data_IF_022963066744
#
_entry.id   IF_022963066744
#
_cell.length_a   1.000
_cell.length_b   1.000
_cell.length_c   1.000
_cell.angle_alpha   90.00
_cell.angle_beta   90.00
_cell.angle_gamma   90.00
#
_symmetry.space_group_name_H-M   'P 1'
#
loop_
_entity.id
_entity.type
_entity.pdbx_description
1 polymer ?
#
# COMPACT_ATOMS: atom_id res chain seq x y z
N UNK A 1 7.35 10.05 -15.74
CA UNK A 1 5.94 8.94 -14.97
C UNK A 1 5.09 9.67 -14.09
N UNK A 2 3.89 9.45 -14.09
CA UNK A 2 2.95 10.15 -13.32
C UNK A 2 2.14 9.20 -12.20
N UNK A 3 2.26 9.18 -10.76
CA UNK A 3 1.80 8.63 -9.85
C UNK A 3 0.22 9.01 -9.60
N UNK A 4 -0.33 8.12 -9.03
CA UNK A 4 -1.26 8.31 -8.15
C UNK A 4 -1.37 7.24 -6.44
N UNK A 5 -1.49 8.36 -5.61
CA UNK A 5 -1.51 7.76 -4.33
C UNK A 5 -2.95 7.55 -3.59
N UNK A 6 -3.72 6.83 -3.21
CA UNK A 6 -4.74 7.03 -2.66
C UNK A 6 -4.69 6.70 -1.01
N UNK A 7 -4.94 7.16 -0.10
CA UNK A 7 -5.14 6.81 1.35
C UNK A 7 -6.40 5.54 1.40
N UNK A 8 -6.29 5.63 2.70
CA UNK A 8 -7.27 4.30 3.30
C UNK A 8 -8.86 4.91 2.22
N UNK A 9 -9.19 3.43 1.55
CA UNK A 9 -10.71 3.32 1.20
C UNK A 9 -11.75 2.58 2.05
N UNK A 10 -12.51 3.83 2.66
CA UNK A 10 -13.47 3.20 3.72
C UNK A 10 -15.03 3.07 3.05
N UNK A 11 -14.94 1.48 2.84
CA UNK A 11 -16.57 0.85 2.94
C UNK A 11 -16.81 0.90 1.81
N UNK A 12 -18.46 1.15 1.63
CA UNK A 12 -19.17 1.29 0.20
C UNK A 12 -18.98 2.67 -0.23
N UNK A 13 -18.61 3.52 0.73
CA UNK A 13 -18.98 5.14 0.43
C UNK A 13 -17.46 5.06 -0.16
N UNK A 14 -16.47 4.45 0.02
CA UNK A 14 -15.15 5.09 -0.57
C UNK A 14 -15.02 4.32 -1.73
N UNK A 15 -15.86 3.26 -2.00
CA UNK A 15 -15.45 2.34 -3.18
C UNK A 15 -15.93 3.43 -4.12
N UNK A 16 -17.75 3.49 -3.57
CA UNK A 16 -18.12 3.86 -5.14
C UNK A 16 -17.59 5.65 -5.29
N UNK A 17 -16.68 6.45 -4.76
CA UNK A 17 -16.09 7.65 -4.76
C UNK A 17 -14.85 7.33 -5.67
N UNK A 18 -14.17 5.75 -5.45
CA UNK A 18 -12.93 5.71 -6.37
C UNK A 18 -13.78 5.08 -7.63
N UNK A 19 -14.84 3.94 -7.71
CA UNK A 19 -15.67 3.92 -8.77
C UNK A 19 -16.12 4.61 -9.93
N UNK A 20 -16.38 5.97 -9.06
CA UNK A 20 -17.24 7.20 -9.63
C UNK A 20 -16.12 8.21 -10.95
N UNK A 21 -14.90 8.17 -10.21
CA UNK A 21 -14.17 9.49 -10.31
C UNK A 21 -12.67 8.93 -10.80
N UNK A 22 -12.25 7.82 -10.51
CA UNK A 22 -10.69 7.17 -10.83
C UNK A 22 -10.75 6.72 -11.96
N UNK A 23 -11.69 6.28 -13.01
CA UNK A 23 -11.38 6.57 -14.36
C UNK A 23 -11.20 7.45 -15.16
N UNK A 24 -11.70 8.44 -14.61
CA UNK A 24 -11.94 9.80 -15.23
C UNK A 24 -10.32 10.08 -14.87
N UNK A 25 -10.28 10.42 -14.22
CA UNK A 25 -8.72 11.44 -12.94
C UNK A 25 -7.69 10.28 -13.94
N UNK A 26 -7.84 9.02 -14.13
CA UNK A 26 -6.24 8.30 -14.47
C UNK A 26 -6.51 9.11 -16.31
N UNK A 27 -7.48 8.78 -16.96
CA UNK A 27 -7.25 9.75 -18.31
C UNK A 27 -7.04 11.06 -18.47
N UNK A 28 -7.59 12.30 -17.71
CA UNK A 28 -7.75 13.31 -17.94
C UNK A 28 -6.14 13.85 -17.17
N UNK A 29 -5.38 12.98 -16.30
CA UNK A 29 -4.25 13.23 -15.70
C UNK A 29 -3.11 12.52 -16.16
N UNK A 30 -3.26 11.53 -17.24
CA UNK A 30 -2.75 10.80 -17.85
C UNK A 30 -1.58 9.91 -16.88
N UNK A 31 -2.42 9.56 -15.85
CA UNK A 31 -1.60 8.05 -14.96
C UNK A 31 -0.80 7.24 -15.13
N UNK A 32 0.33 6.92 -15.44
CA UNK A 32 1.12 5.79 -15.45
C UNK A 32 0.43 4.28 -14.67
N UNK A 33 0.46 5.05 -12.86
CA UNK A 33 0.18 3.90 -11.97
C UNK A 33 -0.46 3.89 -10.68
N UNK A 34 -1.42 3.63 -10.34
CA UNK A 34 -2.05 3.90 -9.36
C UNK A 34 -2.04 3.03 -7.67
N UNK A 35 -1.97 3.62 -7.14
CA UNK A 35 -1.47 2.49 -5.70
C UNK A 35 -2.78 3.20 -4.51
N UNK A 36 -3.36 2.23 -4.16
CA UNK A 36 -4.35 2.74 -2.95
C UNK A 36 -3.98 1.69 -1.73
N UNK A 37 -4.71 2.09 -0.63
CA UNK A 37 -4.71 1.63 0.45
C UNK A 37 -6.13 0.94 0.87
N UNK A 38 -6.59 -0.22 0.33
CA UNK A 38 -7.72 -1.10 0.77
C UNK A 38 -8.09 -1.71 2.30
N UNK A 39 -7.47 -1.28 3.04
CA UNK A 39 -7.69 -2.29 3.98
C UNK A 39 -8.73 -2.28 4.80
N UNK A 40 -9.57 -1.22 4.59
CA UNK A 40 -11.16 -0.87 4.83
C UNK A 40 -12.42 -0.57 3.96
N UNK A 41 -11.28 -1.49 2.86
CA UNK A 41 -12.70 -1.17 1.92
C UNK A 41 -13.72 -2.07 1.61
N UNK A 42 -13.82 -2.84 2.64
CA UNK A 42 -14.99 -4.43 2.89
C UNK A 42 -16.28 -3.20 3.32
N UNK A 43 -17.69 -3.93 3.47
CA UNK A 43 -18.83 -3.30 3.18
C UNK A 43 -18.43 -3.23 4.45
N UNK A 44 -18.50 -3.74 5.84
CA UNK A 44 -18.15 -3.47 7.17
C UNK A 44 -16.90 -2.57 7.53
N UNK A 45 -15.69 -2.26 6.98
CA UNK A 45 -15.23 -0.68 7.20
C UNK A 45 -14.15 -1.77 7.64
N UNK A 46 -13.68 -2.85 7.72
CA UNK A 46 -12.72 -3.63 8.22
C UNK A 46 -12.35 -4.56 7.62
N UNK A 47 -11.26 -4.32 6.69
CA UNK A 47 -10.79 -5.46 5.64
C UNK A 47 -10.86 -5.60 3.98
N UNK A 48 -10.33 -5.96 3.33
CA UNK A 48 -10.95 -6.33 2.07
C UNK A 48 -11.47 -7.75 1.51
N UNK A 49 -12.75 -7.62 0.65
CA UNK A 49 -13.07 -8.77 0.12
C UNK A 49 -12.43 -9.28 -1.08
N UNK A 50 -12.17 -10.11 -2.00
CA UNK A 50 -11.94 -10.91 -2.34
C UNK A 50 -12.79 -10.12 -4.02
N UNK A 51 -14.33 -9.83 -3.75
CA UNK A 51 -15.16 -8.98 -4.86
C UNK A 51 -14.68 -7.57 -4.74
N UNK A 52 -14.12 -6.68 -3.43
CA UNK A 52 -13.65 -5.39 -3.53
C UNK A 52 -12.82 -5.05 -4.61
N UNK A 53 -11.96 -6.36 -4.16
CA UNK A 53 -10.26 -5.73 -4.15
C UNK A 53 -10.70 -5.98 -5.93
N UNK A 54 -10.91 -6.77 -6.51
CA UNK A 54 -11.37 -6.95 -8.04
C UNK A 54 -12.29 -5.82 -8.58
N UNK A 55 -13.28 -5.52 -7.98
CA UNK A 55 -13.72 -4.44 -8.30
C UNK A 55 -13.08 -2.96 -8.29
N UNK A 56 -11.86 -2.54 -7.65
CA UNK A 56 -11.09 -1.99 -7.31
C UNK A 56 -9.88 -1.76 -8.46
N UNK A 57 -9.37 -3.18 -8.96
CA UNK A 57 -8.30 -3.39 -10.19
C UNK A 57 -8.91 -2.95 -10.40
N UNK A 58 -10.80 -3.50 -11.04
CA UNK A 58 -10.99 -2.79 -12.48
C UNK A 58 -11.44 -1.34 -12.66
N UNK A 59 -11.23 -0.76 -11.53
CA UNK A 59 -11.54 0.74 -12.07
C UNK A 59 -10.05 1.14 -11.80
N UNK A 60 -9.01 0.53 -12.32
CA UNK A 60 -7.59 0.92 -12.69
C UNK A 60 -6.85 1.32 -11.61
N UNK A 61 -6.80 0.80 -10.26
CA UNK A 61 -5.95 0.46 -9.23
C UNK A 61 -4.84 -0.53 -9.46
N UNK A 62 -3.82 -0.25 -9.63
CA UNK A 62 -2.76 -1.39 -10.14
C UNK A 62 -2.40 -1.85 -9.33
N UNK A 63 -1.91 -1.46 -7.61
CA UNK A 63 -2.04 -2.41 -6.46
C UNK A 63 -2.53 -1.86 -5.43
N UNK A 64 -3.27 -2.70 -4.97
CA UNK A 64 -3.50 -2.53 -3.39
C UNK A 64 -2.65 -2.20 -2.16
N UNK A 65 -2.48 -1.67 -1.10
CA UNK A 65 -1.76 -2.37 -0.11
C UNK A 65 -2.76 -2.25 1.02
N UNK A 66 -2.75 -2.86 2.27
CA UNK A 66 -3.55 -3.10 3.49
C UNK A 66 -2.72 -2.54 4.79
N UNK A 67 -3.28 -3.01 5.57
CA UNK A 67 -2.44 -2.58 7.24
C UNK A 67 -3.14 -3.85 8.27
N UNK A 68 -3.70 -2.44 9.58
CA UNK A 68 -3.97 -4.02 10.25
C UNK A 68 -5.17 -4.32 10.36
N UNK A 69 -5.95 -3.89 9.92
CA UNK A 69 -7.30 -5.00 9.02
C UNK A 69 -7.18 -5.74 8.21
N UNK A 70 -6.03 -6.62 7.68
CA UNK A 70 -5.83 -7.46 6.13
C UNK A 70 -6.50 -8.61 6.80
N UNK A 71 -6.79 -8.85 8.25
CA UNK A 71 -7.18 -10.66 8.16
C UNK A 71 -8.43 -10.36 8.92
N UNK A 72 -9.20 -9.21 9.04
CA UNK A 72 -10.47 -9.10 9.51
C UNK A 72 -11.27 -9.81 8.36
N UNK A 73 -11.28 -10.16 6.94
CA UNK A 73 -12.55 -10.74 6.00
C UNK A 73 -11.27 -12.06 5.87
N UNK A 74 -12.36 -13.43 6.28
CA UNK A 74 -11.71 -14.43 6.36
C UNK A 74 -10.97 -15.02 4.87
N UNK A 75 -11.49 -14.76 3.79
CA UNK A 75 -11.67 -14.92 2.68
C UNK A 75 -10.12 -14.27 2.02
N UNK A 76 -9.56 -13.41 3.19
CA UNK A 76 -8.45 -12.27 1.99
C UNK A 76 -7.24 -13.79 2.62
N UNK A 77 -7.18 -14.47 3.29
CA UNK A 77 -5.74 -15.07 3.73
C UNK A 77 -5.99 -16.44 2.40
N UNK A 78 -6.89 -16.22 1.65
CA UNK A 78 -6.54 -17.59 0.60
C UNK A 78 -6.28 -16.69 -0.39
N UNK A 79 -7.19 -15.34 -0.79
CA UNK A 79 -6.73 -14.76 -1.73
C UNK A 79 -5.70 -13.82 -2.00
N UNK A 80 -5.37 -13.20 -1.08
CA UNK A 80 -3.94 -12.41 -1.12
C UNK A 80 -2.71 -13.35 -1.36
N UNK A 81 -2.71 -14.86 -1.29
CA UNK A 81 -1.79 -16.02 -1.83
C UNK A 81 -1.88 -15.63 -3.21
N UNK A 82 -3.16 -15.56 -4.18
CA UNK A 82 -3.32 -15.49 -5.60
C UNK A 82 -3.15 -14.49 -5.77
N UNK A 83 -3.25 -12.89 -5.41
CA UNK A 83 -3.38 -12.11 -5.69
C UNK A 83 -2.25 -11.20 -5.34
N UNK A 84 -1.46 -10.97 -6.42
CA UNK A 84 0.42 -10.53 -6.37
C UNK A 84 -0.03 -8.84 -6.35
N UNK A 85 -1.52 -8.30 -6.70
CA UNK A 85 -1.69 -6.78 -6.82
C UNK A 85 -2.11 -6.21 -5.13
N UNK A 86 -2.11 -7.37 -4.36
CA UNK A 86 -2.47 -7.37 -2.89
C UNK A 86 -1.74 -7.37 -1.94
N UNK A 87 -1.38 -6.28 -1.61
CA UNK A 87 0.05 -6.61 -0.55
C UNK A 87 -0.24 -6.09 0.99
N UNK A 88 0.41 -7.43 2.07
CA UNK A 88 -0.15 -7.35 3.11
C UNK A 88 1.32 -6.27 4.25
N UNK A 89 1.35 -6.10 5.35
CA UNK A 89 2.70 -5.37 5.75
C UNK A 89 3.37 -6.04 5.53
N UNK A 90 4.71 -5.69 5.12
CA UNK A 90 5.44 -6.63 4.87
C UNK A 90 6.64 -7.23 6.26
N UNK A 91 6.34 -6.39 7.25
CA UNK A 91 7.00 -6.94 8.58
C UNK A 91 5.72 -7.64 9.59
N UNK A 92 4.64 -8.16 9.01
CA UNK A 92 4.00 -9.36 9.51
C UNK A 92 4.73 -10.70 9.74
N UNK A 93 4.88 -10.87 10.92
CA UNK A 93 5.25 -12.10 11.69
C UNK A 93 5.06 -13.08 11.07
N UNK A 94 5.72 -14.00 10.42
CA UNK A 94 6.02 -15.34 9.85
C UNK A 94 5.32 -16.55 10.48
N UNK A 95 4.45 -17.47 9.68
CA UNK A 95 3.89 -17.22 8.41
C UNK A 95 2.76 -16.78 8.10
N UNK A 96 2.61 -15.48 7.26
CA UNK A 96 1.76 -14.86 7.19
C UNK A 96 1.64 -14.98 5.31
N UNK A 97 0.21 -15.53 5.14
CA UNK A 97 -0.06 -15.54 4.26
C UNK A 97 0.69 -14.44 2.51
N UNK A 98 0.95 -14.48 1.74
CA UNK A 98 0.50 -13.14 0.78
C UNK A 98 2.19 -12.39 0.87
N UNK A 99 2.23 -11.40 0.16
CA UNK A 99 3.64 -10.43 0.24
C UNK A 99 3.38 -9.32 0.67
N UNK A 100 4.01 -8.51 1.58
CA UNK A 100 4.62 -7.07 1.67
C UNK A 100 5.12 -6.42 0.68
N UNK A 101 6.20 -7.02 -0.45
CA UNK A 101 6.36 -6.52 -1.59
C UNK A 101 6.97 -7.01 -2.45
N UNK A 102 6.19 -5.87 -3.88
CA UNK A 102 6.92 -7.00 -4.88
C UNK A 102 7.01 -5.50 -6.03
N UNK A 103 7.31 -6.19 -7.25
CA UNK A 103 8.03 -5.02 -8.46
C UNK A 103 6.81 -5.41 -9.22
N UNK A 104 6.47 -4.43 -9.81
CA UNK A 104 5.22 -4.01 -10.89
C UNK A 104 5.68 -3.11 -12.47
N UNK A 105 6.01 -4.17 -13.39
CA UNK A 105 5.59 -2.99 -14.47
C UNK A 105 4.19 -2.00 -14.85
N UNK A 106 4.78 -0.95 -15.56
CA UNK A 106 3.68 0.28 -16.04
C UNK A 106 4.06 -0.22 -17.20
N UNK A 107 3.38 0.31 -18.11
CA UNK A 107 2.88 0.21 -20.14
C UNK A 107 4.05 0.75 -20.50
N UNK A 108 4.78 1.59 -19.88
CA UNK A 108 6.17 1.67 -20.73
C UNK A 108 7.46 1.14 -20.01
N UNK A 109 7.06 -0.20 -19.48
CA UNK A 109 8.01 -1.17 -18.67
C UNK A 109 8.88 -0.63 -17.52
N UNK A 110 8.65 0.40 -17.48
CA UNK A 110 9.04 0.90 -16.15
C UNK A 110 8.91 0.08 -14.40
N UNK A 111 9.73 -0.27 -13.94
CA UNK A 111 9.66 -1.16 -12.80
C UNK A 111 9.19 -0.35 -11.44
N UNK A 112 7.88 -0.67 -10.77
CA UNK A 112 7.59 0.07 -9.76
C UNK A 112 7.21 -0.98 -8.86
N UNK A 113 8.28 -0.79 -7.74
CA UNK A 113 8.41 -1.29 -6.12
C UNK A 113 7.36 -1.03 -5.32
N UNK A 114 6.44 -1.53 -4.84
CA UNK A 114 5.32 -1.54 -3.71
C UNK A 114 6.07 -1.81 -2.70
N UNK A 115 6.01 -1.06 -1.41
CA UNK A 115 6.24 -1.53 -0.11
C UNK A 115 5.30 -1.14 0.73
N UNK A 116 4.45 -2.33 1.27
CA UNK A 116 3.56 -2.05 2.34
C UNK A 116 4.47 -2.50 3.72
N UNK A 117 4.41 -1.18 4.33
CA UNK A 117 5.04 -1.12 6.13
C UNK A 117 3.89 -0.96 7.14
N UNK A 118 4.08 -1.70 8.53
CA UNK A 118 3.06 -1.20 9.26
C UNK A 118 3.72 -0.92 10.69
N UNK A 119 3.37 0.25 11.73
CA UNK A 119 4.17 0.38 12.80
C UNK A 119 3.63 -0.48 13.59
N UNK A 120 4.56 0.00 15.11
CA UNK A 120 4.55 -1.01 16.14
C UNK A 120 4.11 -0.61 16.80
N UNK A 121 3.87 1.05 17.26
CA UNK A 121 3.32 1.83 18.46
C UNK A 121 1.82 1.76 18.47
N UNK A 122 0.97 1.50 19.26
CA UNK A 122 -0.45 1.12 19.17
C UNK A 122 -0.78 0.33 17.95
N UNK A 123 -0.31 -0.22 17.08
CA UNK A 123 -0.85 -1.33 15.98
C UNK A 123 -0.74 -2.67 16.98
N UNK A 124 -1.19 -3.51 15.58
CA UNK A 124 -1.57 -5.00 15.61
C UNK A 124 -0.09 -5.51 15.98
N UNK A 125 0.25 -6.69 16.86
CA UNK A 125 1.98 -7.63 17.11
C UNK A 125 2.26 -7.51 15.42
N UNK A 126 3.21 -6.84 15.02
CA UNK A 126 4.22 -7.77 14.05
C UNK A 126 5.72 -7.25 14.30
N UNK A 127 6.76 -7.67 13.37
CA UNK A 127 8.02 -7.55 13.74
C UNK A 127 8.55 -6.08 13.76
N UNK A 128 9.58 -5.78 14.12
CA UNK A 128 10.22 -4.26 14.33
C UNK A 128 10.65 -3.80 12.93
N UNK A 129 9.20 -2.52 12.79
CA UNK A 129 9.72 -2.13 11.31
C UNK A 129 10.52 -1.57 10.95
N UNK A 130 11.88 -1.08 11.74
CA UNK A 130 12.92 -0.73 11.67
C UNK A 130 13.53 -1.48 11.06
N UNK A 131 13.75 -2.96 11.74
CA UNK A 131 15.11 -3.99 11.54
C UNK A 131 14.08 -4.45 10.17
N UNK A 132 13.05 -4.59 9.86
CA UNK A 132 12.67 -5.02 8.67
C UNK A 132 13.10 -3.94 7.18
N UNK A 133 12.82 -3.21 7.54
CA UNK A 133 12.96 -2.08 6.91
C UNK A 133 14.23 -1.87 6.23
N UNK A 134 15.11 -1.84 7.31
CA UNK A 134 16.86 -2.28 7.13
C UNK A 134 17.45 -3.46 6.70
N UNK A 135 16.56 -4.07 6.71
CA UNK A 135 16.76 -6.08 5.90
C UNK A 135 16.41 -5.83 4.49
N UNK A 136 15.34 -4.85 4.06
CA UNK A 136 14.47 -4.60 2.74
C UNK A 136 15.96 -3.70 2.09
N UNK A 137 16.38 -2.68 2.41
CA UNK A 137 17.21 -1.89 2.32
C UNK A 137 18.80 -2.64 1.45
N UNK A 138 18.94 -3.57 2.58
CA UNK A 138 20.32 -4.40 2.41
C UNK A 138 20.30 -4.89 0.97
N UNK A 139 18.97 -6.05 0.53
CA UNK A 139 18.19 -6.56 -0.32
C UNK A 139 17.83 -6.05 -2.06
N UNK A 140 16.96 -4.76 -1.59
CA UNK A 140 16.88 -3.96 -2.34
C UNK A 140 17.44 -2.76 -2.67
N UNK A 141 17.92 -2.25 -4.15
CA UNK A 141 18.09 -1.13 -4.02
C UNK A 141 17.26 -0.38 -5.37
N UNK A 142 16.88 1.06 -5.03
CA UNK A 142 16.62 2.13 -6.40
C UNK A 142 17.60 2.34 -7.45
N UNK A 143 17.30 1.88 -8.21
CA UNK A 143 17.29 1.91 -10.03
C UNK A 143 18.62 0.87 -10.05
N UNK A 144 18.03 -0.71 -9.17
CA UNK A 144 19.27 -1.03 -8.99
C UNK A 144 18.00 -2.36 -9.31
N UNK A 145 16.97 -2.91 -8.96
CA UNK A 145 16.13 -3.63 -8.90
C UNK A 145 14.68 -2.68 -9.26
N UNK A 146 14.52 -2.13 -9.18
CA UNK A 146 13.26 -1.56 -9.38
C UNK A 146 13.10 0.70 -10.19
N UNK A 147 12.94 1.13 -10.73
CA UNK A 147 13.24 2.67 -11.53
C UNK A 147 12.93 3.56 -10.05
N UNK A 148 11.52 2.57 -9.62
CA UNK A 148 10.63 3.67 -8.22
C UNK A 148 10.23 2.77 -7.41
N UNK A 149 10.37 3.25 -5.97
CA UNK A 149 9.54 2.68 -5.21
C UNK A 149 8.85 3.70 -3.73
N UNK A 150 7.55 3.38 -4.59
CA UNK A 150 6.39 3.59 -3.26
C UNK A 150 6.44 2.59 -2.52
N UNK A 151 6.63 3.54 -0.93
CA UNK A 151 6.48 2.84 0.02
C UNK A 151 4.44 3.54 1.11
N UNK A 152 4.08 2.30 1.43
CA UNK A 152 2.57 2.91 1.95
C UNK A 152 3.54 2.45 3.72
N UNK A 153 3.77 3.59 4.24
CA UNK A 153 3.62 3.35 5.69
C UNK A 153 2.10 3.15 6.55
N UNK A 154 1.60 2.20 7.11
CA UNK A 154 0.13 2.14 7.89
C UNK A 154 0.53 2.21 9.08
N UNK A 155 0.43 3.02 9.92
CA UNK A 155 0.96 3.22 11.29
C UNK A 155 -0.13 4.85 11.91
N UNK A 156 0.03 4.74 13.46
CA UNK A 156 -0.94 5.46 13.82
C UNK A 156 -0.17 6.46 14.12
N UNK A 157 1.46 6.11 14.56
CA UNK A 157 2.29 7.52 15.45
C UNK A 157 2.95 8.25 14.35
N UNK A 158 2.81 9.55 14.04
CA UNK A 158 3.29 10.71 13.69
C UNK A 158 4.84 10.55 13.44
N UNK A 159 5.56 9.63 14.87
CA UNK A 159 7.13 9.82 15.20
C UNK A 159 7.60 8.58 13.88
N UNK A 160 7.13 7.33 14.17
CA UNK A 160 7.09 6.78 13.60
C UNK A 160 7.02 7.17 12.12
N UNK A 161 5.72 7.53 11.29
CA UNK A 161 5.49 7.94 10.02
C UNK A 161 7.06 9.16 9.73
N UNK A 162 7.62 9.77 10.27
CA UNK A 162 8.77 10.43 10.37
C UNK A 162 9.97 10.29 9.98
N UNK A 163 9.94 8.89 11.02
CA UNK A 163 11.66 8.20 11.29
C UNK A 163 11.63 7.37 9.89
N UNK A 164 10.17 6.91 9.47
CA UNK A 164 10.40 5.80 8.52
C UNK A 164 11.00 6.92 7.20
N UNK A 165 10.28 8.20 6.99
CA UNK A 165 10.17 8.97 5.81
C UNK A 165 11.82 9.04 6.15
N UNK A 166 12.81 9.35 7.18
CA UNK A 166 14.11 9.21 7.12
C UNK A 166 15.07 8.68 7.02
N UNK A 167 14.25 7.25 7.32
CA UNK A 167 15.15 6.35 7.06
C UNK A 167 15.12 5.94 5.69
N UNK A 168 14.21 6.04 4.69
CA UNK A 168 14.25 6.12 3.47
C UNK A 168 14.30 7.19 2.81
N UNK A 169 14.96 7.99 3.00
CA UNK A 169 15.44 9.48 2.15
C UNK A 169 16.35 8.48 1.02
N UNK A 170 16.34 9.46 0.01
CA UNK A 170 17.22 9.05 -1.10
C UNK A 170 17.21 7.37 -1.51
N UNK A 171 16.69 6.79 -0.82
CA UNK A 171 16.58 5.31 -1.07
C UNK A 171 14.65 5.05 -1.42
N UNK A 172 13.42 6.12 -1.56
CA UNK A 172 12.93 5.64 -2.03
C UNK A 172 11.84 6.91 -2.69
N UNK A 173 11.13 6.59 -3.59
CA UNK A 173 10.77 7.63 -4.67
C UNK A 173 9.70 8.54 -3.86
N UNK A 174 8.45 7.95 -3.37
CA UNK A 174 7.25 8.03 -2.70
C UNK A 174 7.10 7.84 -1.31
N UNK A 175 6.98 8.00 -0.19
CA UNK A 175 6.45 7.36 1.40
C UNK A 175 5.18 8.08 1.17
N UNK A 176 4.28 7.27 2.01
CA UNK A 176 2.62 7.53 1.81
C UNK A 176 2.54 7.07 3.27
N UNK A 177 2.16 7.92 4.39
CA UNK A 177 1.18 7.50 5.70
C UNK A 177 -0.23 7.10 5.75
N UNK A 178 -0.73 6.37 6.01
CA UNK A 178 -2.07 5.40 6.14
C UNK A 178 -2.35 5.10 7.68
N UNK A 179 -3.65 5.09 7.66
CA UNK A 179 -4.17 4.40 8.91
C UNK A 179 -5.28 5.18 9.83
N UNK A 180 -4.55 6.52 9.87
CA UNK A 180 -5.27 7.54 10.59
C UNK A 180 -6.37 8.48 10.04
N UNK A 181 -6.38 8.17 8.64
CA UNK A 181 -7.55 8.98 8.03
C UNK A 181 -7.54 9.98 7.87
N UNK A 182 -6.29 11.06 8.58
CA UNK A 182 -6.04 12.35 8.25
C UNK A 182 -5.45 13.08 7.74
N UNK A 183 -6.07 14.12 5.87
CA UNK A 183 -5.56 14.51 5.58
C UNK A 183 -4.12 15.48 6.41
N UNK A 184 -2.42 15.64 5.82
CA UNK A 184 -1.63 16.13 6.63
C UNK A 184 -1.44 17.16 5.28
N UNK A 185 -0.50 18.06 5.65
CA UNK A 185 0.25 19.02 4.66
C UNK A 185 1.46 19.41 4.82
N UNK A 186 2.03 18.38 5.65
CA UNK A 186 3.58 17.90 5.47
C UNK A 186 4.47 17.57 5.18
N UNK A 187 4.06 17.66 3.32
CA UNK A 187 4.98 17.27 2.62
C UNK A 187 6.05 17.30 2.47
N UNK A 188 7.28 17.00 1.63
CA UNK A 188 8.69 17.02 2.25
C UNK A 188 9.28 16.28 0.58
#
# INVERSE_FOLDING_TARGET
>A
MRILFLGDIVGPSGCKVIKKYLPEIINQKDLDFVVANGENAADNGLGITEKVANELFNCGINVLTTGNHVWDQKETVEHIEKEKKLLRPHNLTAPAPGKGFDIFLTKNNLKVGVLNLMGNVFMKKCDDVFIESEKFLKNYNLKKNYDFLIIDFHGEITSEKMAIGHLFDGEATLITGTHTHVPTNDAR
#
